data_IF_270763119702
#
_entry.id   IF_270763119702
#
_cell.length_a   1.000
_cell.length_b   1.000
_cell.length_c   1.000
_cell.angle_alpha   90.00
_cell.angle_beta   90.00
_cell.angle_gamma   90.00
#
_symmetry.space_group_name_H-M   'P 1'
#
loop_
_entity.id
_entity.type
_entity.pdbx_description
1 polymer ?
#
# COMPACT_ATOMS: atom_id res chain seq x y z
N UNK A 1 -12.46 8.72 13.44
CA UNK A 1 -11.43 8.23 12.73
C UNK A 1 -9.95 8.87 13.07
N UNK A 2 -8.91 8.29 12.61
CA UNK A 2 -7.55 8.44 13.72
C UNK A 2 -7.20 9.46 12.47
N UNK A 3 -6.10 10.32 12.70
CA UNK A 3 -5.37 11.65 11.76
C UNK A 3 -4.37 10.86 10.72
N UNK A 4 -3.86 11.46 10.10
CA UNK A 4 -3.51 11.18 9.41
C UNK A 4 -1.46 11.13 9.91
N UNK A 5 -1.62 11.82 10.77
CA UNK A 5 -0.39 12.07 11.82
C UNK A 5 -0.28 10.74 12.90
N UNK A 6 -1.70 10.05 12.97
CA UNK A 6 -1.48 9.18 13.84
C UNK A 6 -1.28 7.56 12.80
N UNK A 7 -1.70 7.73 11.91
CA UNK A 7 -1.83 6.67 10.69
C UNK A 7 -0.01 6.28 10.44
N UNK A 8 0.79 8.12 10.30
CA UNK A 8 2.34 7.62 10.15
C UNK A 8 2.84 7.47 11.17
N UNK A 9 2.69 7.93 12.37
CA UNK A 9 3.36 7.26 13.06
C UNK A 9 2.77 5.59 14.11
N UNK A 10 1.97 5.20 13.44
CA UNK A 10 1.80 3.64 13.89
C UNK A 10 2.47 3.02 12.57
N UNK A 11 2.46 3.47 11.22
CA UNK A 11 3.25 2.46 10.44
C UNK A 11 4.59 2.97 10.29
N UNK A 12 5.18 4.55 11.31
CA UNK A 12 6.60 3.89 11.65
C UNK A 12 7.47 2.77 12.37
N UNK A 13 6.41 2.77 13.65
CA UNK A 13 6.56 1.79 14.29
C UNK A 13 6.51 0.19 14.19
N UNK A 14 5.64 0.12 12.91
CA UNK A 14 5.40 -1.12 12.36
C UNK A 14 6.47 -1.57 11.36
N UNK A 15 7.20 -0.42 11.06
CA UNK A 15 8.84 -0.83 10.07
C UNK A 15 9.65 -1.08 11.07
N UNK A 16 9.76 -0.34 12.43
CA UNK A 16 10.64 -0.39 13.59
C UNK A 16 10.67 -1.72 14.13
N UNK A 17 9.87 -2.43 13.92
CA UNK A 17 9.33 -3.62 14.77
C UNK A 17 10.47 -4.87 14.45
N UNK A 18 10.27 -6.07 15.29
CA UNK A 18 11.18 -7.15 15.07
C UNK A 18 10.82 -8.07 13.87
N UNK A 19 9.15 -8.18 14.32
CA UNK A 19 8.38 -8.47 13.52
C UNK A 19 8.09 -8.08 11.74
N UNK A 20 7.85 -9.27 11.34
CA UNK A 20 7.94 -9.18 9.81
C UNK A 20 6.37 -8.29 9.46
N UNK A 21 6.68 -6.75 8.87
CA UNK A 21 5.51 -6.60 8.03
C UNK A 21 5.04 -7.08 7.25
N UNK A 22 4.47 -7.50 6.79
CA UNK A 22 3.32 -8.34 5.74
C UNK A 22 2.57 -6.79 4.99
N UNK A 23 2.62 -6.07 3.63
CA UNK A 23 2.06 -4.91 3.22
C UNK A 23 1.51 -5.11 1.76
N UNK A 24 0.27 -5.68 2.22
CA UNK A 24 -0.54 -6.11 0.85
C UNK A 24 -0.58 -5.10 -0.13
N UNK A 25 -0.47 -4.96 -1.58
CA UNK A 25 -0.76 -4.32 -2.40
C UNK A 25 -2.32 -4.38 -3.40
N UNK A 26 -2.94 -3.33 -2.72
CA UNK A 26 -4.19 -3.28 -3.24
C UNK A 26 -4.72 -2.22 -4.42
N UNK A 27 -5.59 -2.61 -5.39
CA UNK A 27 -5.90 -1.83 -6.78
C UNK A 27 -7.25 -1.47 -6.59
N UNK A 28 -8.05 -1.38 -5.29
CA UNK A 28 -9.23 -0.97 -5.26
C UNK A 28 -10.06 -1.06 -4.19
N UNK A 29 -10.72 -0.05 -3.30
CA UNK A 29 -11.92 0.25 -2.04
C UNK A 29 -11.98 -1.60 -2.10
N UNK A 30 -12.45 -2.40 -2.63
CA UNK A 30 -13.28 -3.62 -2.11
C UNK A 30 -12.23 -4.93 -1.87
N UNK A 31 -11.27 -4.77 -2.34
CA UNK A 31 -10.39 -5.21 -2.21
C UNK A 31 -8.98 -4.92 -0.88
N UNK A 32 -9.49 -3.53 -1.09
CA UNK A 32 -8.74 -3.03 0.46
C UNK A 32 -9.45 -3.03 1.39
N UNK A 33 -10.62 -3.17 1.73
CA UNK A 33 -11.39 -3.57 2.75
C UNK A 33 -11.64 -5.41 2.71
N UNK A 34 -11.68 -5.78 1.83
CA UNK A 34 -11.55 -7.69 2.43
C UNK A 34 -10.00 -7.89 2.63
N UNK A 35 -9.13 -7.29 2.36
CA UNK A 35 -7.28 -7.44 2.76
C UNK A 35 -7.43 -7.07 4.38
N UNK A 36 -7.92 -5.54 4.60
CA UNK A 36 -8.25 -5.44 6.16
C UNK A 36 -8.89 -6.27 6.82
N UNK A 37 -9.38 -6.80 6.58
CA UNK A 37 -10.21 -7.81 7.74
C UNK A 37 -9.37 -9.55 7.43
N UNK A 38 -8.49 -9.43 6.57
CA UNK A 38 -7.21 -10.84 6.81
C UNK A 38 -6.55 -10.87 8.14
N UNK A 39 -6.52 -11.99 8.69
CA UNK A 39 -5.56 -12.29 10.23
C UNK A 39 -3.84 -11.68 9.75
N UNK A 40 -3.59 -10.89 10.48
CA UNK A 40 -2.50 -10.21 10.42
C UNK A 40 -1.88 -8.97 9.89
N UNK A 41 -3.21 -8.80 8.99
CA UNK A 41 -3.30 -7.54 8.10
C UNK A 41 -3.16 -5.85 8.95
N UNK A 42 -2.12 -5.56 9.09
CA UNK A 42 -1.69 -4.16 9.72
C UNK A 42 -1.51 -3.12 8.71
N UNK A 43 -1.07 -3.30 7.45
CA UNK A 43 -0.94 -1.93 6.84
C UNK A 43 -1.56 -2.62 4.81
N UNK A 44 -1.26 -1.60 4.17
CA UNK A 44 -1.85 -1.52 2.58
C UNK A 44 -0.77 -0.71 2.33
N UNK A 45 -0.47 -0.84 0.88
CA UNK A 45 -0.18 -0.37 0.20
C UNK A 45 -0.81 -0.13 -1.64
N UNK A 46 -0.35 0.84 -2.55
CA UNK A 46 -1.02 1.08 -3.69
C UNK A 46 -0.37 0.78 -4.61
N UNK A 47 0.04 -0.38 -5.48
CA UNK A 47 0.60 -1.00 -6.77
C UNK A 47 0.20 0.15 -8.24
N UNK A 48 0.89 0.90 -8.20
CA UNK A 48 0.74 1.92 -9.12
C UNK A 48 0.78 1.08 -10.91
N UNK A 49 1.22 0.06 -11.21
CA UNK A 49 0.91 -0.80 -12.38
C UNK A 49 -0.67 -1.40 -12.02
N UNK A 50 -0.65 -1.89 -10.82
CA UNK A 50 -2.17 -2.66 -10.46
C UNK A 50 -3.36 -1.91 -10.79
N UNK A 51 -3.24 -0.81 -10.28
CA UNK A 51 -4.24 0.11 -10.66
C UNK A 51 -4.33 1.11 -12.06
N UNK A 52 -3.08 1.09 -12.59
CA UNK A 52 -3.32 1.06 -14.21
C UNK A 52 -4.15 0.64 -14.66
N UNK A 53 -2.99 -0.80 -14.54
CA UNK A 53 -4.14 -2.29 -15.28
C UNK A 53 -5.32 -2.17 -15.07
N UNK A 54 -5.72 -2.42 -13.59
CA UNK A 54 -7.59 -2.51 -13.60
C UNK A 54 -8.23 -0.98 -14.25
N UNK A 55 -7.70 -0.06 -14.39
CA UNK A 55 -8.14 1.17 -15.40
C UNK A 55 -7.73 0.59 -16.59
N UNK A 56 -7.44 0.07 -17.23
CA UNK A 56 -7.28 -0.35 -18.37
C UNK A 56 -6.22 0.81 -19.29
N UNK A 57 -5.73 1.60 -18.29
CA UNK A 57 -4.42 2.71 -18.84
C UNK A 57 -2.79 1.92 -18.63
N UNK A 58 -1.90 2.46 -19.78
CA UNK A 58 -0.52 1.92 -19.45
C UNK A 58 0.31 3.03 -18.29
N UNK A 59 0.66 2.37 -17.38
CA UNK A 59 1.69 3.02 -16.40
C UNK A 59 2.82 3.55 -17.07
N UNK A 60 2.69 4.80 -17.39
CA UNK A 60 3.97 5.70 -17.18
C UNK A 60 5.30 4.96 -16.79
N UNK A 61 6.13 4.73 -17.47
CA UNK A 61 7.31 4.39 -17.10
C UNK A 61 8.27 5.52 -16.79
N UNK A 62 8.42 6.34 -15.77
CA UNK A 62 9.60 7.17 -15.66
C UNK A 62 11.21 6.98 -16.11
N UNK A 63 11.63 6.88 -16.82
CA UNK A 63 13.01 6.78 -17.29
C UNK A 63 13.82 7.23 -16.25
N UNK A 64 14.46 6.38 -15.18
CA UNK A 64 15.27 7.22 -14.48
C UNK A 64 16.81 7.27 -15.21
N UNK A 65 16.93 7.26 -16.32
CA UNK A 65 18.35 7.25 -17.04
C UNK A 65 18.13 9.24 -17.71
N UNK A 66 18.31 9.60 -16.19
CA UNK A 66 19.39 11.21 -16.21
C UNK A 66 19.62 11.32 -15.10
N UNK A 67 21.04 11.34 -15.31
CA UNK A 67 22.24 11.46 -14.69
C UNK A 67 22.39 10.53 -13.26
#
# INVERSE_FOLDING_TARGET
MTSTADKATRLQALHAAPELLLVVNVWDAITAKVIAEAPGTQALATPSHGIAASAAIRMARRSLVTR
#
